data_IF_793975823525
#
_entry.id   IF_793975823525
#
_cell.length_a   1.000
_cell.length_b   1.000
_cell.length_c   1.000
_cell.angle_alpha   90.00
_cell.angle_beta   90.00
_cell.angle_gamma   90.00
#
_symmetry.space_group_name_H-M   'P 1'
#
loop_
_entity.id
_entity.type
_entity.pdbx_description
1 polymer ?
#
# COMPACT_ATOMS: atom_id res chain seq x y z
N UNK A 1 30.42 -27.18 3.16
CA UNK A 1 29.16 -27.41 2.72
C UNK A 1 28.21 -28.38 3.72
N UNK A 2 27.79 -27.65 4.35
CA UNK A 2 26.62 -27.83 5.45
C UNK A 2 24.97 -28.35 4.43
N UNK A 3 24.97 -29.38 4.28
CA UNK A 3 23.80 -29.70 3.51
C UNK A 3 22.86 -29.53 4.24
N UNK A 4 22.25 -27.98 3.78
CA UNK A 4 20.84 -27.77 4.33
C UNK A 4 19.78 -28.33 3.24
N UNK A 5 18.99 -29.61 3.58
CA UNK A 5 17.79 -29.77 2.83
C UNK A 5 16.87 -29.05 2.75
N UNK A 6 16.81 -28.57 0.97
CA UNK A 6 15.95 -27.50 0.95
C UNK A 6 14.78 -27.55 1.30
N UNK A 7 14.20 -26.36 2.09
CA UNK A 7 12.95 -26.49 3.34
C UNK A 7 11.45 -26.89 2.62
N UNK A 8 10.66 -27.46 2.83
CA UNK A 8 9.59 -27.81 1.64
C UNK A 8 8.97 -26.40 1.89
N UNK A 9 8.78 -26.17 -0.15
CA UNK A 9 7.90 -24.96 0.01
C UNK A 9 6.42 -24.81 0.47
N UNK A 10 6.17 -23.68 1.29
CA UNK A 10 4.61 -23.88 1.70
C UNK A 10 3.86 -23.71 0.85
N UNK A 11 2.53 -24.15 1.48
CA UNK A 11 1.48 -24.73 0.72
C UNK A 11 0.79 -24.22 -0.36
N UNK A 12 0.73 -22.75 0.34
CA UNK A 12 -0.22 -21.78 -0.80
C UNK A 12 1.06 -21.41 -2.21
N UNK A 13 2.49 -21.09 -1.06
CA UNK A 13 3.09 -21.36 -2.63
C UNK A 13 3.22 -22.13 -3.52
N UNK A 14 3.24 -23.42 -2.91
CA UNK A 14 3.40 -24.77 -3.92
C UNK A 14 2.06 -24.82 -4.84
N UNK A 15 1.25 -24.47 -4.48
CA UNK A 15 -0.56 -23.78 -5.12
C UNK A 15 -0.31 -22.90 -6.00
N UNK A 16 0.29 -22.27 -5.44
CA UNK A 16 0.74 -20.97 -6.39
C UNK A 16 1.72 -21.21 -8.19
N UNK A 17 2.46 -21.74 -7.89
CA UNK A 17 3.29 -22.70 -8.62
C UNK A 17 2.38 -23.71 -9.33
N UNK A 18 1.17 -23.89 -8.96
CA UNK A 18 1.23 -25.35 -9.58
C UNK A 18 1.74 -26.81 -9.18
N UNK A 19 3.32 -26.10 -8.40
CA UNK A 19 3.70 -27.82 -8.14
C UNK A 19 3.01 -28.73 -6.89
N UNK A 20 1.86 -28.05 -6.22
CA UNK A 20 1.37 -29.19 -5.59
C UNK A 20 -0.06 -29.50 -5.86
N UNK A 21 -0.09 -29.73 -7.27
CA UNK A 21 -1.45 -29.91 -8.04
C UNK A 21 -1.89 -31.26 -7.31
N UNK A 22 -2.48 -31.51 -5.99
CA UNK A 22 -2.76 -32.75 -5.58
C UNK A 22 -3.59 -33.55 -6.93
N UNK A 23 -3.20 -35.07 -7.10
CA UNK A 23 -3.50 -35.74 -7.72
C UNK A 23 -4.93 -36.27 -8.22
N UNK A 24 -5.35 -35.78 -9.39
CA UNK A 24 -6.14 -37.04 -10.51
C UNK A 24 -6.53 -36.33 -11.56
N UNK A 25 -6.09 -36.76 -12.67
CA UNK A 25 -7.02 -36.70 -14.36
C UNK A 25 -8.16 -37.66 -14.00
N UNK A 26 -9.32 -36.56 -14.19
CA UNK A 26 -10.67 -37.40 -14.13
C UNK A 26 -11.89 -36.14 -14.39
N UNK A 27 -13.05 -36.81 -14.72
CA UNK A 27 -14.15 -35.82 -15.13
C UNK A 27 -14.43 -34.58 -14.45
N UNK A 28 -14.26 -33.27 -15.10
CA UNK A 28 -14.63 -32.12 -14.34
C UNK A 28 -15.29 -32.30 -12.77
N UNK A 29 -14.51 -32.47 -12.16
CA UNK A 29 -15.11 -32.23 -10.66
C UNK A 29 -15.65 -30.77 -10.62
N UNK A 30 -17.00 -30.95 -9.77
CA UNK A 30 -17.79 -29.45 -9.29
C UNK A 30 -16.77 -28.61 -8.65
N UNK A 31 -15.11 -28.83 -7.91
CA UNK A 31 -14.28 -28.27 -7.07
C UNK A 31 -13.12 -28.24 -7.55
N UNK A 32 -12.50 -27.33 -7.36
CA UNK A 32 -11.06 -27.01 -7.68
C UNK A 32 -10.67 -25.99 -6.94
N UNK A 33 -8.93 -25.67 -7.25
CA UNK A 33 -8.83 -24.51 -6.30
C UNK A 33 -8.58 -23.13 -6.97
N UNK A 34 -9.02 -22.95 -7.98
CA UNK A 34 -9.04 -22.17 -9.32
C UNK A 34 -10.76 -21.81 -8.74
N UNK A 35 -11.65 -22.14 -9.03
CA UNK A 35 -13.13 -22.24 -9.18
C UNK A 35 -12.97 -21.71 -7.38
N UNK A 36 -12.25 -22.03 -5.94
CA UNK A 36 -12.11 -21.82 -4.79
C UNK A 36 -12.21 -20.32 -5.03
N UNK A 37 -10.89 -19.55 -5.50
CA UNK A 37 -9.98 -18.35 -5.48
C UNK A 37 -10.94 -17.10 -6.29
N UNK A 38 -11.91 -17.87 -7.38
CA UNK A 38 -12.51 -16.89 -8.31
C UNK A 38 -14.01 -16.65 -7.38
N UNK A 39 -14.33 -17.31 -6.32
CA UNK A 39 -15.29 -17.23 -5.59
C UNK A 39 -14.92 -16.01 -4.24
N UNK A 40 -13.66 -17.03 -4.25
CA UNK A 40 -13.55 -15.64 -3.02
C UNK A 40 -13.07 -14.20 -3.75
N UNK A 41 -12.48 -14.26 -4.60
CA UNK A 41 -12.20 -13.08 -5.18
C UNK A 41 -13.31 -12.39 -5.60
N UNK A 42 -14.41 -12.67 -6.16
CA UNK A 42 -15.51 -12.28 -6.11
C UNK A 42 -16.66 -11.73 -4.77
N UNK A 43 -16.57 -12.78 -4.31
CA UNK A 43 -16.84 -12.06 -2.36
C UNK A 43 -15.85 -10.84 -2.27
N UNK A 44 -14.80 -10.41 -2.18
CA UNK A 44 -13.59 -9.70 -1.98
C UNK A 44 -14.44 -8.77 -2.82
N UNK A 45 -14.41 -9.00 -4.19
CA UNK A 45 -14.92 -7.30 -4.65
C UNK A 45 -16.18 -6.87 -4.77
N UNK A 46 -16.99 -7.70 -3.88
CA UNK A 46 -18.16 -7.28 -3.58
C UNK A 46 -18.48 -6.70 -2.56
N UNK A 47 -18.12 -7.19 -1.16
CA UNK A 47 -18.31 -7.20 0.22
C UNK A 47 -16.91 -6.76 0.87
N UNK A 48 -15.86 -6.85 0.26
CA UNK A 48 -14.40 -6.36 0.54
C UNK A 48 -13.83 -7.79 1.62
N UNK A 49 -12.55 -7.54 1.57
CA UNK A 49 -11.87 -8.68 2.71
C UNK A 49 -12.36 -8.97 3.85
N UNK A 50 -12.76 -8.52 4.54
CA UNK A 50 -14.09 -8.87 5.92
C UNK A 50 -15.00 -10.15 5.59
N UNK A 51 -15.67 -10.01 4.60
CA UNK A 51 -16.54 -10.86 4.37
C UNK A 51 -15.86 -12.08 3.81
N UNK A 52 -14.56 -11.90 3.48
CA UNK A 52 -13.84 -13.63 3.38
C UNK A 52 -13.51 -14.44 4.21
N UNK A 53 -14.35 -15.62 4.43
CA UNK A 53 -14.23 -16.43 5.26
C UNK A 53 -14.17 -18.33 4.95
N UNK A 54 -13.42 -19.14 5.03
CA UNK A 54 -13.78 -20.85 4.55
C UNK A 54 -15.01 -21.02 4.65
N UNK A 55 -16.04 -20.39 5.57
CA UNK A 55 -17.17 -20.52 5.65
C UNK A 55 -18.09 -19.86 4.18
N UNK A 56 -18.13 -18.80 4.53
CA UNK A 56 -18.63 -17.58 3.04
C UNK A 56 -18.42 -17.99 1.98
N UNK A 57 -17.25 -18.73 1.56
CA UNK A 57 -16.73 -19.31 0.27
C UNK A 57 -17.17 -20.28 -0.35
N UNK A 58 -17.50 -21.17 1.22
CA UNK A 58 -18.11 -22.91 0.51
C UNK A 58 -19.58 -22.70 0.51
N UNK A 59 -20.48 -21.63 1.54
CA UNK A 59 -21.56 -21.41 1.50
C UNK A 59 -21.76 -21.17 -0.32
N UNK A 60 -21.32 -19.89 -0.83
CA UNK A 60 -21.36 -19.07 -2.27
C UNK A 60 -21.10 -20.62 -3.51
N UNK A 61 -20.19 -21.49 -2.90
CA UNK A 61 -20.49 -22.30 -3.95
C UNK A 61 -21.36 -23.92 -3.92
N UNK A 62 -22.17 -23.65 -2.25
CA UNK A 62 -22.97 -24.77 -2.26
C UNK A 62 -22.06 -25.45 -1.98
N UNK A 63 -20.91 -25.67 -1.19
CA UNK A 63 -20.51 -26.46 -0.32
C UNK A 63 -20.33 -26.58 0.86
N UNK A 64 -19.66 -27.57 2.27
CA UNK A 64 -19.40 -27.13 3.73
C UNK A 64 -17.56 -26.72 3.63
N UNK A 65 -17.70 -25.87 4.88
CA UNK A 65 -16.16 -25.55 4.94
C UNK A 65 -15.03 -26.57 4.98
N UNK A 66 -15.70 -27.76 5.18
CA UNK A 66 -15.15 -28.93 5.33
C UNK A 66 -13.98 -29.47 4.42
N UNK A 67 -14.98 -29.14 3.21
CA UNK A 67 -14.65 -29.47 1.87
C UNK A 67 -13.51 -28.63 1.33
N UNK A 68 -13.78 -27.46 1.51
CA UNK A 68 -12.07 -26.50 1.12
C UNK A 68 -11.05 -26.57 1.75
N UNK A 69 -11.50 -27.29 2.86
CA UNK A 69 -9.70 -27.61 3.44
C UNK A 69 -9.12 -28.44 2.93
N UNK A 70 -9.62 -29.47 2.15
CA UNK A 70 -8.78 -30.92 1.31
C UNK A 70 -8.07 -30.08 0.25
N UNK A 71 -8.65 -28.47 -0.73
CA UNK A 71 -8.17 -27.62 -1.76
C UNK A 71 -6.67 -27.03 -1.12
N UNK A 72 -7.12 -25.99 -0.04
CA UNK A 72 -6.76 -25.00 0.68
C UNK A 72 -6.40 -25.30 2.07
N UNK A 73 -5.11 -25.44 2.60
CA UNK A 73 -5.03 -25.91 4.23
C UNK A 73 -5.70 -24.76 5.01
N UNK A 74 -5.21 -23.70 4.78
CA UNK A 74 -5.38 -22.22 5.75
C UNK A 74 -6.31 -21.21 4.90
N UNK A 75 -6.91 -20.38 5.71
CA UNK A 75 -7.68 -18.86 5.31
C UNK A 75 -6.37 -18.03 4.70
N UNK A 76 -4.88 -17.97 5.36
CA UNK A 76 -3.82 -17.40 4.60
C UNK A 76 -3.06 -17.94 3.16
N UNK A 77 -3.64 -19.12 3.14
CA UNK A 77 -3.38 -19.72 1.97
C UNK A 77 -3.94 -19.10 0.83
N UNK A 78 -5.54 -18.96 0.82
CA UNK A 78 -6.73 -18.56 0.55
C UNK A 78 -6.26 -17.18 -0.03
N UNK A 79 -5.70 -16.32 1.19
CA UNK A 79 -5.64 -14.55 0.95
C UNK A 79 -4.24 -14.63 -0.04
N UNK A 80 -3.38 -15.10 -0.29
CA UNK A 80 -2.17 -15.49 -1.14
C UNK A 80 -2.53 -15.78 -2.18
N UNK A 81 -3.45 -17.13 -2.95
CA UNK A 81 -3.35 -17.14 -4.19
C UNK A 81 -4.82 -16.40 -4.55
N UNK A 82 -6.17 -15.82 -3.81
CA UNK A 82 -6.24 -14.49 -3.87
C UNK A 82 -5.89 -13.61 -4.69
N UNK A 83 -4.75 -12.65 -3.63
CA UNK A 83 -3.88 -11.98 -4.33
C UNK A 83 -3.11 -12.36 -5.56
N UNK A 84 -2.52 -13.37 -5.43
CA UNK A 84 -1.73 -13.93 -6.73
C UNK A 84 -3.14 -13.79 -7.96
N UNK A 85 -3.95 -13.94 -8.20
CA UNK A 85 -5.29 -14.34 -8.96
C UNK A 85 -5.29 -12.82 -9.56
N UNK A 86 -5.57 -11.84 -8.46
CA UNK A 86 -6.35 -10.47 -8.11
C UNK A 86 -5.06 -9.80 -9.03
N UNK A 87 -3.92 -10.08 -8.80
CA UNK A 87 -2.69 -8.94 -9.47
C UNK A 87 -2.58 -9.60 -10.96
N UNK A 88 -2.73 -10.64 -11.22
CA UNK A 88 -2.74 -11.60 -12.31
C UNK A 88 -1.16 -11.22 -13.29
N UNK A 89 -1.24 -11.87 -14.76
CA UNK A 89 0.11 -11.33 -15.05
C UNK A 89 0.37 -10.31 -15.67
N UNK A 90 1.40 -9.43 -15.42
CA UNK A 90 1.87 -7.82 -16.26
C UNK A 90 1.07 -7.95 -17.47
N UNK A 91 0.54 -6.89 -17.91
CA UNK A 91 0.28 -6.86 -19.72
C UNK A 91 1.41 -6.77 -20.57
N UNK A 92 1.47 -7.74 -21.72
CA UNK A 92 2.24 -7.77 -22.52
C UNK A 92 2.52 -6.38 -23.18
N UNK A 93 1.61 -5.79 -23.42
CA UNK A 93 2.08 -4.17 -24.10
C UNK A 93 3.17 -3.54 -22.90
N UNK A 94 3.12 -3.33 -21.28
CA UNK A 94 4.63 -2.93 -21.02
C UNK A 94 5.80 -3.31 -21.10
N UNK A 95 6.54 -4.02 -22.45
CA UNK A 95 7.23 -4.35 -22.74
C UNK A 95 7.42 -3.37 -24.14
N UNK A 96 6.53 -3.37 -24.63
CA UNK A 96 6.52 -2.64 -25.80
C UNK A 96 6.60 -1.09 -25.98
N UNK A 97 6.54 -0.37 -24.19
CA UNK A 97 7.16 1.10 -24.32
C UNK A 97 8.53 1.27 -24.52
N UNK A 98 9.02 2.25 -25.34
CA UNK A 98 10.18 3.27 -25.46
C UNK A 98 10.82 3.41 -24.15
N UNK A 99 11.97 3.02 -23.70
CA UNK A 99 12.42 3.31 -22.67
C UNK A 99 12.19 2.50 -21.48
N UNK A 100 13.27 3.08 -20.36
CA UNK A 100 12.94 2.08 -18.92
C UNK A 100 12.10 2.92 -18.64
N UNK A 101 12.06 4.34 -18.17
CA UNK A 101 11.29 5.37 -17.80
C UNK A 101 9.34 5.49 -18.11
N UNK A 102 9.22 4.64 -19.37
CA UNK A 102 8.23 4.46 -19.95
C UNK A 102 7.53 3.70 -19.49
N UNK A 103 8.15 2.41 -19.76
CA UNK A 103 7.90 1.05 -18.75
C UNK A 103 7.17 0.63 -17.35
N UNK A 104 8.26 1.81 -16.57
CA UNK A 104 8.26 1.91 -15.59
C UNK A 104 6.45 2.84 -15.12
N UNK A 105 6.27 3.83 -15.53
CA UNK A 105 5.39 4.56 -16.03
C UNK A 105 4.06 3.49 -16.18
N UNK A 106 4.85 2.84 -17.19
CA UNK A 106 3.10 2.26 -17.54
C UNK A 106 2.83 0.73 -16.40
N UNK A 107 3.80 0.62 -16.25
CA UNK A 107 3.63 -0.89 -14.83
C UNK A 107 3.18 -0.15 -13.81
N UNK A 108 3.74 1.30 -12.86
CA UNK A 108 2.25 2.36 -12.24
C UNK A 108 1.05 2.26 -12.06
N UNK A 109 0.76 2.67 -13.45
CA UNK A 109 -0.68 2.65 -14.06
C UNK A 109 -1.37 1.13 -13.88
N UNK A 110 -1.10 0.40 -14.39
CA UNK A 110 -1.23 -0.79 -14.63
C UNK A 110 -1.69 -1.24 -13.24
N UNK A 111 -0.55 -1.55 -12.33
CA UNK A 111 -0.89 -1.69 -11.12
C UNK A 111 -1.66 -0.81 -10.41
N UNK A 112 -1.85 0.29 -10.11
CA UNK A 112 -3.31 1.57 -10.14
C UNK A 112 -4.15 0.18 -10.02
N UNK A 113 -4.45 0.65 -11.48
CA UNK A 113 -5.84 0.15 -12.12
C UNK A 113 -6.30 -1.08 -10.90
N UNK A 114 -5.46 -2.37 -10.87
CA UNK A 114 -5.66 -3.56 -10.24
C UNK A 114 -5.73 -3.39 -9.09
N UNK A 115 -5.45 -1.89 -8.34
CA UNK A 115 -5.48 -1.86 -6.95
C UNK A 115 -7.11 -1.45 -6.66
N UNK A 116 -7.54 -0.32 -7.71
CA UNK A 116 -8.70 0.21 -8.24
C UNK A 116 -9.69 -1.16 -8.39
N UNK A 117 -9.49 -2.07 -9.17
CA UNK A 117 -10.49 -3.28 -9.70
C UNK A 117 -10.76 -3.79 -7.76
N UNK A 118 -9.40 -4.18 -7.84
CA UNK A 118 -9.38 -4.90 -6.34
C UNK A 118 -8.71 -4.58 -4.76
N UNK A 119 -9.51 -3.57 -4.40
CA UNK A 119 -9.39 -2.87 -3.23
C UNK A 119 -9.16 -3.71 -2.09
N UNK A 120 -9.36 -4.84 -2.01
CA UNK A 120 -8.89 -5.31 -1.01
C UNK A 120 -7.80 -6.07 -0.82
N UNK A 121 -6.76 -5.96 -2.10
CA UNK A 121 -5.21 -6.59 -1.80
C UNK A 121 -4.61 -5.84 -0.56
N UNK A 122 -4.99 -4.10 -0.74
CA UNK A 122 -4.27 -3.33 -0.39
C UNK A 122 -4.69 -3.20 1.50
N UNK A 123 -5.78 -4.10 1.49
CA UNK A 123 -5.68 -4.27 3.27
C UNK A 123 -5.13 -5.84 3.20
N UNK A 124 -4.52 -6.24 2.62
CA UNK A 124 -3.64 -7.92 3.11
C UNK A 124 -2.21 -6.98 3.69
N UNK A 125 -1.74 -7.89 4.48
CA UNK A 125 -0.16 -7.77 5.69
C UNK A 125 0.41 -7.78 4.32
N UNK A 126 1.83 -7.07 3.85
CA UNK A 126 2.82 -7.59 2.98
C UNK A 126 3.51 -8.86 3.81
N UNK A 127 3.33 -9.92 3.61
CA UNK A 127 4.20 -10.84 4.15
C UNK A 127 5.52 -10.93 3.36
N UNK A 128 6.48 -10.75 3.84
CA UNK A 128 8.27 -11.45 2.68
C UNK A 128 8.23 -10.85 1.11
N UNK A 129 9.07 -11.92 0.57
CA UNK A 129 9.30 -11.39 -0.56
C UNK A 129 7.89 -11.91 -1.57
N UNK A 130 7.81 -11.19 -2.87
CA UNK A 130 6.97 -11.58 -3.92
C UNK A 130 7.12 -12.90 -4.29
N UNK A 131 7.09 -14.08 -4.06
CA UNK A 131 7.37 -15.35 -4.87
C UNK A 131 6.54 -16.20 -5.45
N UNK A 132 5.27 -15.56 -5.70
CA UNK A 132 4.27 -16.29 -6.30
C UNK A 132 4.38 -15.87 -8.05
N UNK A 133 3.87 -16.53 -8.83
CA UNK A 133 4.38 -16.62 -10.17
C UNK A 133 4.36 -15.09 -10.86
N UNK A 134 3.29 -14.77 -11.02
CA UNK A 134 2.43 -13.51 -11.12
C UNK A 134 2.88 -12.04 -10.49
N UNK A 135 3.82 -11.99 -9.19
CA UNK A 135 4.12 -11.13 -8.31
C UNK A 135 5.29 -11.17 -8.77
N UNK A 136 6.25 -12.47 -9.08
CA UNK A 136 7.85 -12.51 -9.68
C UNK A 136 7.45 -11.99 -11.00
N UNK A 137 6.36 -12.22 -12.16
CA UNK A 137 6.37 -11.48 -13.70
C UNK A 137 6.15 -10.27 -13.39
N UNK A 138 5.77 -9.49 -12.49
CA UNK A 138 5.77 -8.08 -12.44
C UNK A 138 7.22 -7.69 -11.75
N UNK A 139 7.93 -7.87 -10.65
CA UNK A 139 8.72 -8.10 -10.30
C UNK A 139 10.15 -8.12 -11.68
N UNK A 140 9.64 -9.71 -12.65
CA UNK A 140 10.98 -9.31 -13.58
C UNK A 140 10.65 -8.30 -14.22
N UNK A 141 9.37 -8.14 -15.12
CA UNK A 141 8.97 -6.66 -16.06
C UNK A 141 9.91 -5.87 -15.72
N UNK A 142 9.87 -5.23 -14.18
CA UNK A 142 10.08 -4.10 -13.35
C UNK A 142 11.89 -3.84 -14.07
N UNK A 143 12.13 -5.13 -13.60
CA UNK A 143 13.77 -5.13 -13.69
C UNK A 143 14.44 -5.46 -15.01
N UNK A 144 13.82 -6.05 -15.66
CA UNK A 144 13.80 -6.05 -17.63
C UNK A 144 14.20 -4.60 -18.09
N UNK A 145 12.61 -3.71 -17.70
CA UNK A 145 12.68 -2.37 -18.16
C UNK A 145 13.95 -1.80 -17.47
N UNK A 146 14.73 -1.92 -16.61
CA UNK A 146 15.95 -1.07 -16.38
C UNK A 146 17.51 -1.89 -16.74
N UNK A 147 16.85 -3.04 -17.42
CA UNK A 147 18.33 -3.79 -17.98
C UNK A 147 19.20 -3.35 -18.27
N UNK A 148 18.89 -2.50 -19.46
CA UNK A 148 19.89 -1.53 -20.66
C UNK A 148 20.44 -0.64 -20.10
N UNK A 149 19.69 -0.12 -18.43
CA UNK A 149 21.02 0.90 -17.41
C UNK A 149 21.93 0.48 -16.46
N UNK A 150 22.87 1.35 -16.41
CA UNK A 150 23.94 1.10 -15.71
C UNK A 150 23.95 0.98 -13.83
N UNK A 151 22.90 0.77 -13.78
CA UNK A 151 22.00 0.25 -12.17
C UNK A 151 22.68 -0.98 -11.82
N UNK A 152 23.38 -1.42 -10.69
CA UNK A 152 23.26 -2.42 -10.04
C UNK A 152 22.03 -3.51 -9.84
N UNK A 153 22.27 -4.33 -9.88
CA UNK A 153 21.46 -5.26 -9.55
C UNK A 153 20.31 -4.63 -8.16
N UNK A 154 20.96 -4.03 -7.40
CA UNK A 154 20.19 -3.97 -6.43
C UNK A 154 19.72 -2.23 -6.26
N UNK A 155 20.25 -1.53 -7.20
CA UNK A 155 19.37 -0.39 -7.42
C UNK A 155 18.43 -0.58 -8.23
N UNK A 156 18.52 -2.02 -9.24
CA UNK A 156 17.50 -2.20 -10.46
C UNK A 156 15.94 -2.57 -9.04
N UNK A 157 16.20 -3.32 -8.00
CA UNK A 157 15.35 -3.75 -7.09
C UNK A 157 15.22 -2.72 -6.43
N UNK A 158 15.84 -1.72 -6.19
CA UNK A 158 14.97 -0.32 -4.48
C UNK A 158 14.23 0.69 -5.70
N UNK A 159 14.70 0.54 -7.32
CA UNK A 159 13.89 1.12 -8.10
C UNK A 159 12.23 0.97 -8.38
N UNK A 160 12.64 -0.37 -8.51
CA UNK A 160 11.21 -0.99 -9.11
C UNK A 160 10.69 -1.33 -7.80
N UNK A 161 11.19 -1.55 -6.93
CA UNK A 161 9.92 -1.62 -5.55
C UNK A 161 9.54 -0.02 -4.74
N UNK A 162 10.09 0.99 -5.39
CA UNK A 162 9.70 2.08 -5.69
C UNK A 162 8.60 2.29 -6.02
N UNK A 163 8.58 2.05 -7.21
CA UNK A 163 7.29 2.32 -8.30
C UNK A 163 6.18 1.94 -7.49
N UNK A 164 6.24 0.32 -7.35
CA UNK A 164 5.50 -0.87 -7.01
C UNK A 164 4.67 -0.22 -5.09
N UNK A 165 5.86 0.50 -4.65
CA UNK A 165 4.99 1.71 -3.21
C UNK A 165 4.50 2.55 -3.47
N UNK A 166 4.84 2.90 -4.81
CA UNK A 166 4.12 4.45 -5.08
C UNK A 166 2.79 4.06 -5.45
N UNK A 167 2.50 3.10 -6.40
CA UNK A 167 1.67 2.88 -6.50
C UNK A 167 0.50 2.40 -5.79
N UNK A 168 1.34 1.22 -4.83
CA UNK A 168 0.22 0.52 -3.51
C UNK A 168 -0.73 2.12 -2.82
N UNK A 169 0.73 3.23 -3.14
CA UNK A 169 -0.15 4.32 -1.84
C UNK A 169 -1.17 4.79 -2.65
N UNK A 170 -0.79 4.87 -3.94
CA UNK A 170 -1.36 5.98 -4.39
C UNK A 170 -2.99 4.56 -4.65
N UNK A 171 -3.19 3.46 -4.96
CA UNK A 171 -4.40 2.50 -5.08
C UNK A 171 -5.05 2.45 -3.53
N UNK A 172 -3.84 2.98 -2.26
CA UNK A 172 -4.69 2.64 -1.01
C UNK A 172 -5.51 3.93 -0.57
N UNK A 173 -4.97 5.50 -1.15
CA UNK A 173 -5.76 6.78 -1.46
C UNK A 173 -7.20 6.81 -1.87
N UNK A 174 -6.95 6.35 -3.23
CA UNK A 174 -7.93 6.06 -4.32
C UNK A 174 -9.16 5.06 -3.33
N UNK A 175 -8.68 4.39 -3.31
CA UNK A 175 -9.77 3.40 -2.42
C UNK A 175 -10.21 3.61 -1.28
N UNK A 176 -9.72 4.59 -0.78
CA UNK A 176 -10.06 4.80 0.53
C UNK A 176 -11.57 5.94 0.65
N UNK A 177 -11.34 7.11 -0.58
CA UNK A 177 -11.54 7.92 -1.50
C UNK A 177 -13.28 7.42 -2.00
N UNK A 178 -13.03 6.26 -2.67
CA UNK A 178 -14.14 5.75 -3.36
C UNK A 178 -14.88 4.96 -2.04
N UNK A 179 -14.52 4.35 -0.95
CA UNK A 179 -15.42 3.27 -0.35
C UNK A 179 -16.00 5.07 0.70
N UNK A 180 -15.16 5.81 0.97
CA UNK A 180 -16.08 7.08 1.59
C UNK A 180 -17.46 7.98 0.70
N UNK A 181 -17.04 7.56 -0.07
CA UNK A 181 -18.49 8.48 -1.15
C UNK A 181 -19.28 7.02 -1.28
N UNK A 182 -18.96 5.78 -1.40
CA UNK A 182 -19.82 4.77 -1.32
C UNK A 182 -20.57 4.44 -0.11
N UNK A 183 -19.65 4.74 1.44
CA UNK A 183 -20.42 4.61 2.97
C UNK A 183 -21.55 6.12 3.10
N UNK A 184 -20.74 7.55 2.70
CA UNK A 184 -21.36 8.55 2.95
C UNK A 184 -23.17 9.07 2.23
N UNK A 185 -22.51 7.88 0.70
CA UNK A 185 -23.83 8.57 -0.82
C UNK A 185 -23.33 9.85 -1.32
N UNK A 186 -22.29 10.57 -0.98
CA UNK A 186 -21.76 11.72 -1.16
C UNK A 186 -20.89 11.72 -2.42
N UNK A 187 -21.18 12.76 -3.49
CA UNK A 187 -20.27 12.68 -4.99
C UNK A 187 -18.99 12.87 -4.35
N UNK A 188 -17.64 12.82 -4.86
CA UNK A 188 -16.27 12.68 -4.46
C UNK A 188 -16.33 14.45 -4.54
N UNK A 189 -16.61 15.29 -5.32
CA UNK A 189 -16.44 16.71 -5.18
C UNK A 189 -17.21 17.14 -4.00
N UNK A 190 -18.19 16.25 -3.84
CA UNK A 190 -19.29 17.01 -2.23
C UNK A 190 -18.39 16.57 -0.80
N UNK A 191 -17.72 15.62 -0.71
CA UNK A 191 -16.80 15.27 0.12
C UNK A 191 -15.64 15.94 -0.26
N UNK A 192 -14.73 16.35 -0.93
CA UNK A 192 -13.68 17.17 -0.97
C UNK A 192 -14.17 18.64 -0.24
N UNK A 193 -15.37 19.17 -0.77
CA UNK A 193 -16.35 20.67 0.07
C UNK A 193 -15.83 20.29 1.07
N UNK A 194 -16.35 19.26 1.44
CA UNK A 194 -16.81 19.20 2.70
C UNK A 194 -15.42 19.19 3.78
N UNK A 195 -14.69 18.74 3.24
CA UNK A 195 -13.39 18.40 3.96
C UNK A 195 -12.75 19.92 3.35
N UNK A 196 -12.36 20.63 2.68
CA UNK A 196 -12.07 22.06 2.85
C UNK A 196 -12.74 22.69 3.64
N UNK A 197 -14.05 22.50 4.11
CA UNK A 197 -14.97 23.23 5.02
C UNK A 197 -14.33 22.94 6.54
N UNK A 198 -13.90 21.61 6.82
CA UNK A 198 -13.56 21.28 8.05
C UNK A 198 -11.93 21.88 8.29
N UNK A 199 -11.42 21.90 7.22
CA UNK A 199 -9.66 22.65 7.08
C UNK A 199 -9.73 24.07 7.77
N UNK A 200 -10.91 24.91 7.08
CA UNK A 200 -10.89 25.97 7.06
C UNK A 200 -11.43 26.51 8.76
N UNK A 201 -12.14 25.55 9.89
CA UNK A 201 -12.61 25.77 10.83
C UNK A 201 -11.29 25.44 11.88
N UNK A 202 -10.61 24.26 11.73
CA UNK A 202 -9.54 23.43 12.34
C UNK A 202 -8.42 24.03 12.57
N UNK A 203 -7.88 24.74 10.95
CA UNK A 203 -6.09 24.64 10.32
C UNK A 203 -5.91 26.27 10.57
N UNK A 204 -5.58 26.84 11.92
CA UNK A 204 -5.16 28.27 11.79
C UNK A 204 -4.24 28.88 11.42
N UNK A 205 -3.93 29.94 10.72
CA UNK A 205 -2.31 30.62 10.58
C UNK A 205 -1.28 30.37 11.66
N UNK A 206 -2.00 30.63 12.85
CA UNK A 206 -1.52 31.15 14.07
C UNK A 206 -0.25 29.48 14.74
N UNK A 207 -1.17 28.02 14.20
CA UNK A 207 -0.91 27.11 14.72
C UNK A 207 -0.11 26.22 13.02
N UNK A 208 -0.63 26.66 11.92
CA UNK A 208 -0.30 25.58 10.91
C UNK A 208 0.09 26.73 9.56
N UNK A 209 0.70 27.57 10.22
CA UNK A 209 0.93 28.74 8.96
C UNK A 209 1.39 27.99 7.51
N UNK A 210 2.35 27.29 7.32
CA UNK A 210 2.28 26.50 5.91
C UNK A 210 1.10 25.81 5.50
N UNK A 211 0.15 24.75 6.35
CA UNK A 211 -0.64 24.08 5.55
C UNK A 211 -1.91 25.20 5.85
N UNK A 212 -1.70 26.37 6.11
CA UNK A 212 -3.26 27.34 6.04
C UNK A 212 -3.02 28.00 4.65
N UNK A 213 -1.88 28.31 4.51
CA UNK A 213 -1.07 29.09 3.20
C UNK A 213 -1.18 27.74 2.15
N UNK A 214 -1.34 26.64 2.24
CA UNK A 214 -1.89 25.68 0.98
C UNK A 214 -3.49 25.47 0.95
N UNK A 215 -4.13 25.80 1.79
CA UNK A 215 -5.37 25.32 1.70
C UNK A 215 -5.92 26.99 0.94
N UNK A 216 -5.12 27.87 1.48
CA UNK A 216 -5.73 29.10 0.45
C UNK A 216 -5.61 29.29 -0.52
N UNK A 217 -3.84 28.95 -1.11
CA UNK A 217 -3.70 28.33 -2.47
C UNK A 217 -4.73 27.51 -2.76
N UNK A 218 -5.63 26.47 -2.25
CA UNK A 218 -6.72 25.70 -2.96
C UNK A 218 -5.87 24.44 -3.12
N UNK A 219 -5.01 24.06 -2.93
CA UNK A 219 -4.30 22.93 -3.21
C UNK A 219 -5.44 21.46 -2.83
N UNK A 220 -6.22 22.01 -1.88
CA UNK A 220 -7.23 20.50 -1.43
C UNK A 220 -8.34 20.44 -2.65
N UNK A 221 -9.21 21.55 -3.45
CA UNK A 221 -9.50 21.92 -4.32
C UNK A 221 -8.97 21.91 -5.75
N UNK A 222 -7.44 21.74 -5.72
CA UNK A 222 -7.19 21.50 -7.04
C UNK A 222 -7.90 20.25 -7.84
N UNK A 223 -7.80 19.79 -9.12
CA UNK A 223 -7.67 18.58 -10.06
C UNK A 223 -6.51 17.97 -10.11
N UNK A 224 -5.48 18.57 -10.09
CA UNK A 224 -3.89 18.15 -10.16
C UNK A 224 -4.06 16.69 -9.42
N UNK A 225 -3.17 15.83 -9.82
CA UNK A 225 -2.50 14.50 -9.67
C UNK A 225 -1.31 14.55 -8.53
N UNK A 226 -1.30 14.72 -7.24
CA UNK A 226 0.00 15.04 -6.56
C UNK A 226 1.09 13.42 -6.75
N UNK A 227 0.23 12.28 -7.09
CA UNK A 227 0.74 11.11 -6.97
C UNK A 227 1.17 10.30 -8.44
N UNK A 228 0.60 11.12 -9.33
CA UNK A 228 1.37 10.94 -10.41
C UNK A 228 2.15 12.14 -10.95
N UNK A 229 2.16 13.27 -10.12
CA UNK A 229 3.56 14.49 -9.83
C UNK A 229 4.50 13.56 -9.24
N UNK A 230 4.39 12.77 -8.30
CA UNK A 230 5.34 12.21 -7.38
C UNK A 230 6.20 11.17 -8.44
N UNK A 231 5.45 10.36 -9.49
CA UNK A 231 5.89 9.18 -9.58
C UNK A 231 6.76 10.11 -11.22
N UNK A 232 6.35 10.83 -11.52
CA UNK A 232 7.36 11.74 -12.51
C UNK A 232 8.38 12.17 -12.27
N UNK A 233 8.43 12.94 -10.68
CA UNK A 233 9.84 13.42 -9.99
C UNK A 233 10.70 12.25 -9.82
N UNK A 234 10.01 11.41 -9.36
CA UNK A 234 11.09 10.00 -8.61
C UNK A 234 11.76 9.67 -9.53
N UNK A 235 11.30 9.43 -11.03
CA UNK A 235 11.71 8.74 -12.51
C UNK A 235 12.19 9.76 -12.53
N UNK A 236 12.57 11.08 -12.68
CA UNK A 236 13.08 11.97 -13.20
C UNK A 236 14.68 12.35 -12.14
N UNK A 237 14.22 11.93 -10.85
CA UNK A 237 15.72 11.58 -10.46
C UNK A 237 16.07 10.69 -10.07
N UNK A 238 15.67 9.41 -10.53
CA UNK A 238 16.61 8.15 -11.37
C UNK A 238 17.26 8.73 -12.28
N UNK A 239 16.88 9.41 -13.51
CA UNK A 239 17.17 9.47 -14.89
C UNK A 239 18.46 10.61 -14.79
N UNK A 240 18.27 11.48 -13.54
CA UNK A 240 19.60 12.32 -13.35
C UNK A 240 20.83 11.42 -12.72
N UNK A 241 20.34 10.41 -12.04
CA UNK A 241 21.37 9.42 -11.40
C UNK A 241 22.04 8.60 -12.35
N UNK A 242 21.06 7.85 -13.30
CA UNK A 242 21.83 7.31 -14.28
C UNK A 242 22.72 8.29 -14.86
N UNK A 243 22.38 9.13 -15.47
CA UNK A 243 23.46 9.98 -16.16
C UNK A 243 24.45 10.49 -15.98
N UNK A 244 24.14 10.73 -14.22
CA UNK A 244 25.56 11.19 -13.38
C UNK A 244 26.33 9.33 -13.66
N UNK A 245 25.87 8.40 -13.42
CA UNK A 245 26.85 7.22 -13.70
C UNK A 245 27.23 6.69 -15.21
N UNK A 246 26.94 7.03 -15.91
CA UNK A 246 27.18 7.53 -17.55
C UNK A 246 28.25 8.08 -17.84
N UNK A 247 27.76 9.78 -16.70
CA UNK A 247 29.78 10.58 -16.37
C UNK A 247 30.68 10.12 -15.32
N UNK A 248 30.66 8.93 -15.09
CA UNK A 248 31.42 8.05 -14.00
C UNK A 248 31.62 8.59 -12.69
N UNK A 249 30.55 8.83 -12.11
CA UNK A 249 29.76 9.23 -10.65
C UNK A 249 30.07 7.83 -10.20
N UNK A 250 30.24 7.27 -8.78
CA UNK A 250 30.35 6.06 -8.45
C UNK A 250 29.08 5.98 -8.23
N UNK A 251 28.67 4.61 -7.58
CA UNK A 251 27.39 4.10 -6.91
C UNK A 251 27.06 4.75 -5.63
N UNK A 252 25.89 4.70 -5.20
CA UNK A 252 25.67 5.09 -4.01
C UNK A 252 25.64 4.11 -2.78
N UNK A 253 26.23 4.57 -1.82
CA UNK A 253 25.99 3.09 -0.66
C UNK A 253 25.08 3.52 -0.33
N UNK A 254 24.53 2.07 -0.37
CA UNK A 254 23.09 1.30 0.00
C UNK A 254 23.13 0.99 1.75
N UNK A 255 24.24 1.67 2.63
CA UNK A 255 23.75 1.65 4.20
C UNK A 255 22.28 1.47 4.86
N UNK A 256 22.05 0.32 5.36
CA UNK A 256 20.68 0.23 5.92
C UNK A 256 20.49 1.34 7.44
N UNK A 257 19.68 2.41 6.73
CA UNK A 257 19.11 3.73 7.34
C UNK A 257 18.23 3.28 9.04
N UNK A 258 17.30 2.10 8.95
CA UNK A 258 16.55 1.96 10.08
C UNK A 258 17.41 1.00 10.73
N UNK A 259 18.17 1.49 11.97
CA UNK A 259 18.56 0.66 12.99
C UNK A 259 17.35 0.64 14.45
N UNK A 260 16.36 -0.39 14.46
CA UNK A 260 15.31 -0.53 15.26
C UNK A 260 16.22 -1.33 16.84
N UNK A 261 16.75 -0.41 17.35
CA UNK A 261 17.64 -0.70 18.76
C UNK A 261 16.59 -1.23 19.51
N UNK A 262 15.04 -0.65 19.82
CA UNK A 262 13.96 -0.37 20.24
C UNK A 262 13.59 -1.92 20.65
N UNK A 263 13.80 -2.96 20.05
CA UNK A 263 13.43 -4.31 20.06
C UNK A 263 14.26 -5.50 20.68
N UNK A 264 15.47 -4.44 20.81
CA UNK A 264 16.45 -5.13 21.65
C UNK A 264 16.30 -4.73 22.66
N UNK A 265 15.87 -3.36 23.76
CA UNK A 265 15.57 -2.99 24.49
C UNK A 265 14.18 -3.20 25.11
N UNK A 266 13.23 -3.46 23.95
CA UNK A 266 11.95 -3.40 24.91
C UNK A 266 11.58 -4.32 26.70
N UNK A 267 12.15 -5.22 26.88
CA UNK A 267 12.29 -6.32 27.83
C UNK A 267 12.13 -5.58 28.91
N UNK A 268 13.45 -3.92 28.85
CA UNK A 268 13.99 -3.68 30.23
C UNK A 268 13.30 -3.00 30.54
N UNK A 269 13.13 -3.05 32.27
CA UNK A 269 12.09 -2.52 32.88
C UNK A 269 12.58 -1.16 33.25
N UNK A 270 13.51 -0.33 33.14
CA UNK A 270 13.80 0.89 33.27
C UNK A 270 13.29 1.66 32.27
N UNK A 271 13.62 1.17 30.70
CA UNK A 271 13.26 1.51 29.86
C UNK A 271 11.31 1.79 29.47
N UNK A 272 10.99 0.81 30.01
CA UNK A 272 9.53 1.02 30.39
C UNK A 272 9.04 1.50 30.95
N UNK A 273 9.94 1.83 32.58
CA UNK A 273 9.44 3.19 32.98
C UNK A 273 9.30 4.57 32.92
N UNK A 274 10.86 4.89 31.81
CA UNK A 274 10.83 5.79 31.44
C UNK A 274 9.93 6.22 30.04
N UNK A 275 9.28 5.54 29.04
CA UNK A 275 8.76 5.55 28.13
C UNK A 275 7.03 5.78 29.17
N UNK A 276 7.09 4.94 30.05
CA UNK A 276 5.68 5.12 30.84
C UNK A 276 5.58 6.63 30.64
N UNK A 277 6.48 7.40 31.90
CA UNK A 277 6.92 8.43 32.09
C UNK A 277 6.47 9.47 30.96
N UNK A 278 7.18 9.33 29.94
CA UNK A 278 7.17 10.42 28.74
C UNK A 278 5.88 10.50 28.43
N UNK A 279 4.74 9.69 28.09
CA UNK A 279 3.68 9.54 27.56
C UNK A 279 2.80 10.03 28.85
N UNK A 280 3.55 9.89 30.24
CA UNK A 280 2.39 10.61 31.34
C UNK A 280 2.43 12.14 30.75
N UNK A 281 3.99 12.69 31.04
CA UNK A 281 4.91 14.53 30.63
C UNK A 281 3.66 14.49 29.48
N UNK A 282 3.59 13.82 28.14
CA UNK A 282 3.01 14.14 26.81
C UNK A 282 1.69 14.34 27.07
N UNK A 283 0.99 13.81 27.73
CA UNK A 283 -0.48 13.78 28.49
C UNK A 283 -0.72 15.10 29.23
N UNK A 284 0.07 15.42 29.60
CA UNK A 284 -0.10 16.71 30.83
C UNK A 284 0.35 17.75 29.74
N UNK A 285 1.47 17.87 28.86
CA UNK A 285 1.70 18.78 27.97
C UNK A 285 0.82 19.21 26.88
N UNK A 286 -0.18 18.56 25.99
CA UNK A 286 -1.04 18.12 25.75
C UNK A 286 -2.36 19.01 26.70
N UNK A 287 -2.30 18.37 27.34
CA UNK A 287 -3.56 19.19 28.52
C UNK A 287 -3.17 20.74 28.35
N UNK A 288 -2.19 21.26 28.60
CA UNK A 288 -1.78 22.05 29.43
C UNK A 288 -1.70 23.36 27.98
N UNK A 289 -1.46 22.34 26.74
CA UNK A 289 -1.55 22.91 25.00
C UNK A 289 -2.80 23.73 25.27
N UNK A 290 -3.88 22.67 25.32
CA UNK A 290 -5.43 22.62 24.85
C UNK A 290 -6.09 24.40 25.74
N UNK A 291 -5.38 23.95 26.85
CA UNK A 291 -5.77 25.40 28.02
C UNK A 291 -5.10 26.19 27.35
N UNK A 292 -3.98 26.61 27.08
CA UNK A 292 -3.40 27.97 26.97
C UNK A 292 -4.39 28.44 25.32
N UNK A 293 -4.41 27.16 24.04
CA UNK A 293 -5.16 27.79 22.91
C UNK A 293 -6.26 28.24 23.47
N UNK A 294 -7.11 27.46 24.24
CA UNK A 294 -8.65 27.89 24.35
C UNK A 294 -8.74 29.76 25.23
N UNK A 295 -7.66 29.48 25.93
CA UNK A 295 -7.16 31.02 26.54
C UNK A 295 -6.74 32.12 25.93
N UNK A 296 -6.15 31.84 24.71
CA UNK A 296 -5.68 32.48 23.54
C UNK A 296 -6.92 33.12 22.76
N UNK A 297 -7.77 31.99 22.57
CA UNK A 297 -9.06 32.35 21.77
C UNK A 297 -9.98 32.98 22.51
N UNK A 298 -10.19 32.99 23.52
CA UNK A 298 -10.86 33.51 24.22
C UNK A 298 -10.19 35.77 24.74
N UNK A 299 -9.11 35.24 24.73
CA UNK A 299 -8.59 36.81 24.56
C UNK A 299 -8.47 37.38 23.28
N UNK A 300 -8.31 37.08 22.00
CA UNK A 300 -9.01 36.95 20.63
C UNK A 300 -10.26 37.98 20.55
N UNK A 301 -11.02 36.82 20.97
CA UNK A 301 -12.56 37.50 20.80
C UNK A 301 -12.96 38.82 21.91
N UNK A 302 -12.32 38.28 22.58
CA UNK A 302 -12.34 40.02 24.04
C UNK A 302 -11.95 41.17 23.14
N UNK A 303 -11.01 41.24 22.47
CA UNK A 303 -10.49 42.35 21.39
C UNK A 303 -11.10 42.86 20.73
N UNK A 304 -11.50 42.04 19.83
CA UNK A 304 -12.67 41.93 18.50
C UNK A 304 -13.71 42.99 19.42
N UNK A 305 -14.65 42.25 20.30
CA UNK A 305 -15.17 42.94 21.12
C UNK A 305 -15.29 44.33 21.75
N UNK A 306 -14.30 45.03 21.75
CA UNK A 306 -13.77 46.27 22.33
C UNK A 306 -13.60 47.02 21.00
N UNK A 307 -13.05 46.24 19.53
CA UNK A 307 -12.45 47.03 19.26
C UNK A 307 -14.00 47.37 17.66
N UNK A 308 -14.93 47.07 17.89
CA UNK A 308 -16.34 46.89 17.15
C UNK A 308 -17.27 47.84 17.78
N UNK A 309 -17.16 48.56 19.31
CA UNK A 309 -17.61 49.29 19.69
C UNK A 309 -17.25 50.92 19.57
#
# INVERSE_FOLDING_TARGET
>A
MTDVEPEELPRGIALAWGVAANPQRGPKREMSVERIVDAAVELADAEGIGAVSMAAVAAKLGFTPMSLYRYVSAKDDLLLLMEEQAIGLPPQELREYDGWRARLRAQFEAEVLIYLRHPWILSLPITGSPITPNSSAWLDCALDALGETPLTATERLAVSLAVTGQARWYGTVLAGYTEQARTSGLSPQEITVREAALFDRVITAAEFPALRAAIEAGVFLAEDDPFRFSVERYLEGVEVYIAGLDRGHAHADAATWLQDDSAAVAGDKRVRAAVKSVREAEKALRAARKEERQARRDAAAREEARAGR
#
